data_IF_547157445655
#
_entry.id   IF_547157445655
#
_cell.length_a   1.000
_cell.length_b   1.000
_cell.length_c   1.000
_cell.angle_alpha   90.00
_cell.angle_beta   90.00
_cell.angle_gamma   90.00
#
_symmetry.space_group_name_H-M   'P 1'
#
loop_
_entity.id
_entity.type
_entity.pdbx_description
1 polymer ?
#
# COMPACT_ATOMS: atom_id res chain seq x y z
N UNK A 1 -24.29 -20.40 -66.18
CA UNK A 1 -24.47 -19.65 -65.32
C UNK A 1 -25.46 -20.03 -63.75
N UNK A 2 -25.92 -21.13 -63.58
CA UNK A 2 -27.29 -22.21 -63.06
C UNK A 2 -25.70 -22.60 -61.81
N UNK A 3 -24.62 -23.20 -62.24
CA UNK A 3 -24.01 -23.45 -60.96
C UNK A 3 -23.10 -22.32 -60.09
N UNK A 4 -23.20 -21.10 -59.74
CA UNK A 4 -22.49 -20.32 -59.67
C UNK A 4 -23.73 -19.41 -58.80
N UNK A 5 -25.05 -20.39 -59.07
CA UNK A 5 -25.82 -19.20 -58.47
C UNK A 5 -26.16 -20.41 -56.72
N UNK A 6 -26.32 -21.46 -57.33
CA UNK A 6 -25.64 -22.82 -55.76
C UNK A 6 -24.87 -22.95 -54.80
N UNK A 7 -23.52 -22.75 -55.45
CA UNK A 7 -22.75 -21.91 -54.62
C UNK A 7 -22.35 -20.92 -53.92
N UNK A 8 -23.53 -19.77 -54.08
CA UNK A 8 -23.83 -18.78 -53.12
C UNK A 8 -23.97 -18.74 -52.21
N UNK A 9 -25.11 -19.50 -52.62
CA UNK A 9 -26.51 -19.70 -51.33
C UNK A 9 -26.15 -21.16 -50.38
N UNK A 10 -24.90 -21.57 -50.17
CA UNK A 10 -24.57 -22.61 -49.62
C UNK A 10 -23.23 -21.72 -48.95
N UNK A 11 -23.07 -21.25 -49.34
CA UNK A 11 -21.00 -20.18 -48.49
C UNK A 11 -22.05 -18.85 -47.53
N UNK A 12 -23.09 -18.58 -47.60
CA UNK A 12 -23.83 -17.44 -47.10
C UNK A 12 -24.19 -17.76 -45.60
N UNK A 13 -24.76 -19.10 -45.39
CA UNK A 13 -24.97 -19.74 -43.98
C UNK A 13 -23.52 -19.97 -43.07
N UNK A 14 -22.98 -20.67 -44.02
CA UNK A 14 -21.69 -20.64 -43.27
C UNK A 14 -20.73 -19.57 -42.79
N UNK A 15 -20.66 -18.73 -43.58
CA UNK A 15 -20.21 -17.43 -42.49
C UNK A 15 -20.95 -16.37 -41.96
N UNK A 16 -21.89 -16.72 -41.60
CA UNK A 16 -22.93 -16.24 -41.00
C UNK A 16 -22.88 -16.88 -39.26
N UNK A 17 -22.46 -18.05 -39.56
CA UNK A 17 -22.97 -18.92 -38.12
C UNK A 17 -21.18 -18.78 -37.69
N UNK A 18 -20.23 -18.16 -38.75
CA UNK A 18 -18.85 -18.32 -38.33
C UNK A 18 -18.66 -16.80 -37.66
N UNK A 19 -19.13 -15.55 -38.35
CA UNK A 19 -19.23 -14.16 -37.51
C UNK A 19 -20.07 -14.92 -36.18
N UNK A 20 -21.56 -15.18 -36.07
CA UNK A 20 -21.92 -15.43 -34.48
C UNK A 20 -21.38 -16.06 -33.88
N UNK A 21 -20.45 -17.02 -34.04
CA UNK A 21 -19.60 -17.96 -32.96
C UNK A 21 -18.66 -16.73 -32.60
N UNK A 22 -17.80 -16.29 -33.45
CA UNK A 22 -16.88 -15.62 -33.22
C UNK A 22 -17.28 -14.27 -32.20
N UNK A 23 -18.64 -13.70 -32.68
CA UNK A 23 -19.28 -12.32 -31.99
C UNK A 23 -19.78 -12.89 -30.72
N UNK A 24 -20.14 -14.25 -30.32
CA UNK A 24 -20.29 -15.31 -29.22
C UNK A 24 -19.07 -15.97 -28.42
N UNK A 25 -18.06 -15.80 -28.87
CA UNK A 25 -16.45 -15.71 -28.15
C UNK A 25 -16.09 -14.59 -27.86
N UNK A 26 -16.02 -13.67 -28.50
CA UNK A 26 -15.76 -12.57 -28.17
C UNK A 26 -16.35 -11.72 -27.07
N UNK A 27 -18.13 -12.36 -26.96
CA UNK A 27 -19.11 -11.87 -25.77
C UNK A 27 -18.48 -12.35 -24.53
N UNK A 28 -18.68 -13.60 -25.07
CA UNK A 28 -17.91 -14.66 -23.85
C UNK A 28 -16.76 -14.16 -22.93
N UNK A 29 -15.80 -14.13 -23.72
CA UNK A 29 -14.26 -13.57 -23.22
C UNK A 29 -14.85 -11.91 -22.65
N UNK A 30 -15.48 -11.39 -23.24
CA UNK A 30 -15.73 -9.76 -22.83
C UNK A 30 -16.62 -9.85 -21.40
N UNK A 31 -17.19 -11.03 -21.35
CA UNK A 31 -18.17 -11.12 -20.14
C UNK A 31 -17.22 -11.07 -18.68
N UNK A 32 -16.01 -12.13 -18.90
CA UNK A 32 -15.10 -12.72 -18.06
C UNK A 32 -14.77 -11.26 -18.02
N UNK A 33 -14.33 -10.45 -18.82
CA UNK A 33 -13.61 -9.44 -18.45
C UNK A 33 -14.36 -8.15 -18.14
N UNK A 34 -16.06 -8.52 -18.32
CA UNK A 34 -16.73 -6.87 -17.97
C UNK A 34 -17.05 -7.05 -16.74
N UNK A 35 -17.07 -7.96 -15.95
CA UNK A 35 -16.86 -8.44 -14.59
C UNK A 35 -15.59 -7.95 -13.97
N UNK A 36 -14.19 -7.79 -14.72
CA UNK A 36 -13.45 -7.14 -14.24
C UNK A 36 -13.55 -5.71 -14.48
N UNK A 37 -14.07 -4.90 -15.62
CA UNK A 37 -13.95 -3.94 -15.99
C UNK A 37 -15.58 -3.11 -15.20
N UNK A 38 -16.14 -3.99 -14.40
CA UNK A 38 -16.93 -3.01 -13.32
C UNK A 38 -15.93 -2.34 -12.70
N UNK A 39 -15.06 -1.49 -13.21
CA UNK A 39 -14.71 -0.44 -12.86
C UNK A 39 -15.88 0.06 -12.03
N UNK A 40 -15.76 0.23 -10.70
CA UNK A 40 -16.67 0.71 -9.76
C UNK A 40 -16.93 1.75 -10.12
N UNK A 41 -17.24 2.53 -11.11
CA UNK A 41 -17.11 4.52 -11.00
C UNK A 41 -18.19 4.59 -9.92
N UNK A 42 -17.36 4.86 -8.74
CA UNK A 42 -18.39 5.05 -7.35
C UNK A 42 -18.66 6.20 -7.41
N UNK A 43 -19.65 6.86 -8.06
CA UNK A 43 -19.97 8.10 -8.16
C UNK A 43 -21.32 8.05 -7.46
N UNK A 44 -20.46 8.85 -6.18
CA UNK A 44 -20.73 9.78 -4.91
C UNK A 44 -19.58 9.94 -3.89
N UNK A 45 -19.78 10.90 -3.08
CA UNK A 45 -19.24 11.33 -2.08
C UNK A 45 -19.06 10.07 -0.98
N UNK A 46 -18.49 9.02 -1.14
CA UNK A 46 -18.71 7.91 -0.88
C UNK A 46 -17.97 7.46 0.18
N UNK A 47 -18.09 7.41 1.36
CA UNK A 47 -17.74 6.30 2.29
C UNK A 47 -18.18 5.18 2.29
N UNK A 48 -17.19 3.82 1.74
CA UNK A 48 -17.60 2.61 1.63
C UNK A 48 -17.27 2.34 3.02
N UNK A 49 -18.24 1.28 3.67
CA UNK A 49 -17.97 0.59 4.62
C UNK A 49 -18.86 -0.50 4.52
N UNK A 50 -17.79 -1.66 4.62
CA UNK A 50 -19.04 -3.30 4.99
C UNK A 50 -17.77 -3.95 5.22
N UNK A 51 -18.56 -4.90 6.36
CA UNK A 51 -17.70 -5.68 7.32
C UNK A 51 -17.97 -6.94 6.54
N UNK A 52 -18.84 -7.14 5.46
CA UNK A 52 -18.97 -8.17 4.65
C UNK A 52 -18.11 -8.08 3.47
N UNK A 53 -17.22 -7.49 2.72
CA UNK A 53 -16.58 -6.87 1.33
C UNK A 53 -15.60 -7.93 1.77
N UNK A 54 -15.04 -8.17 2.72
CA UNK A 54 -14.42 -9.46 3.57
C UNK A 54 -14.01 -10.56 2.20
N UNK A 55 -14.88 -10.93 1.66
CA UNK A 55 -15.37 -11.89 1.08
C UNK A 55 -15.12 -12.25 -0.11
N UNK A 56 -14.60 -10.96 -1.15
CA UNK A 56 -14.20 -10.43 -2.80
C UNK A 56 -12.36 -11.24 -2.30
N UNK A 57 -12.51 -12.73 -2.69
CA UNK A 57 -11.61 -13.38 -2.59
C UNK A 57 -11.06 -13.48 -4.22
N UNK A 58 -11.34 -12.42 -5.12
CA UNK A 58 -10.84 -12.47 -6.43
C UNK A 58 -9.59 -11.51 -6.36
N UNK A 59 -8.84 -11.31 -7.31
CA UNK A 59 -7.53 -10.67 -7.90
C UNK A 59 -8.51 -9.44 -8.16
N UNK A 60 -9.08 -8.21 -7.66
CA UNK A 60 -9.49 -7.36 -8.79
C UNK A 60 -8.53 -6.21 -8.27
N UNK A 61 -8.41 -5.90 -9.97
CA UNK A 61 -7.77 -4.65 -10.19
C UNK A 61 -8.21 -3.37 -9.93
N UNK A 62 -8.35 -2.71 -9.54
CA UNK A 62 -8.84 -1.48 -9.04
C UNK A 62 -8.38 0.25 -9.54
N UNK A 63 -8.80 0.75 -10.37
CA UNK A 63 -8.38 2.39 -11.04
C UNK A 63 -9.39 2.99 -10.18
N UNK A 64 -8.93 4.05 -9.70
CA UNK A 64 -9.89 5.04 -9.50
C UNK A 64 -9.13 6.41 -9.69
N UNK A 65 -9.71 6.54 -11.12
CA UNK A 65 -10.10 7.86 -11.79
C UNK A 65 -9.88 9.52 -10.95
N UNK A 66 -9.10 10.20 -11.60
CA UNK A 66 -9.11 11.53 -10.89
C UNK A 66 -10.41 12.20 -10.95
N UNK A 67 -11.28 12.32 -9.65
CA UNK A 67 -11.97 13.32 -9.92
C UNK A 67 -12.26 14.76 -9.93
N UNK A 68 -12.39 15.61 -10.60
CA UNK A 68 -12.44 17.23 -9.95
C UNK A 68 -12.78 17.94 -8.84
N UNK A 69 -13.51 16.61 -8.03
CA UNK A 69 -14.11 16.79 -6.89
C UNK A 69 -13.16 16.32 -5.83
N UNK A 70 -12.87 17.66 -4.89
CA UNK A 70 -11.75 17.32 -4.11
C UNK A 70 -12.68 16.28 -2.80
N UNK A 71 -13.23 15.14 -2.96
CA UNK A 71 -13.80 14.44 -2.20
C UNK A 71 -12.76 13.23 -1.92
N UNK A 72 -12.18 12.97 -0.97
CA UNK A 72 -11.63 12.27 0.19
C UNK A 72 -12.47 10.42 -0.30
N UNK A 73 -11.82 9.22 -1.06
CA UNK A 73 -13.00 7.95 -0.87
C UNK A 73 -12.55 7.66 0.20
N UNK A 74 -13.43 7.54 0.87
CA UNK A 74 -13.16 6.27 2.58
C UNK A 74 -13.72 5.05 2.67
N UNK A 75 -12.29 4.13 2.89
CA UNK A 75 -12.45 2.58 2.76
C UNK A 75 -12.99 2.50 4.40
N UNK A 76 -13.89 2.17 4.83
CA UNK A 76 -13.74 1.49 6.71
C UNK A 76 -14.03 0.21 6.79
N UNK A 77 -13.37 -0.46 7.76
CA UNK A 77 -13.81 -1.78 8.23
C UNK A 77 -13.86 -2.65 7.15
N UNK A 78 -12.66 -2.40 6.43
CA UNK A 78 -12.86 -3.64 4.74
C UNK A 78 -11.25 -4.31 5.30
N UNK A 79 -11.97 -5.94 4.57
CA UNK A 79 -10.05 -6.39 4.66
C UNK A 79 -10.01 -6.50 3.05
N UNK A 80 -9.11 -6.29 2.79
CA UNK A 80 -8.54 -5.81 0.98
C UNK A 80 -7.70 -7.46 1.23
N UNK A 81 -7.73 -8.58 0.37
CA UNK A 81 -6.87 -9.93 0.70
C UNK A 81 -5.94 -10.07 -0.20
N UNK A 82 -6.48 -9.82 -1.90
CA UNK A 82 -5.25 -9.42 -3.07
C UNK A 82 -6.66 -8.41 -3.92
N UNK A 83 -5.66 -7.12 -3.68
CA UNK A 83 -5.91 -6.19 -4.63
C UNK A 83 -4.38 -5.58 -5.54
N UNK A 84 -4.52 -4.99 -6.59
CA UNK A 84 -4.05 -4.33 -7.41
C UNK A 84 -5.13 -3.25 -7.30
N UNK A 85 -4.34 -1.96 -6.09
CA UNK A 85 -5.07 -0.49 -6.19
C UNK A 85 -4.43 0.73 -7.05
N UNK A 86 -4.54 1.49 -7.84
CA UNK A 86 -4.64 2.32 -8.45
C UNK A 86 -4.97 3.48 -7.99
N UNK A 87 -4.66 4.60 -7.69
CA UNK A 87 -5.57 5.69 -7.59
C UNK A 87 -5.47 7.26 -7.67
N UNK A 88 -6.12 7.92 -8.18
CA UNK A 88 -5.56 9.48 -8.83
C UNK A 88 -6.48 10.39 -7.91
N UNK A 89 -7.50 9.81 -6.85
CA UNK A 89 -7.94 10.88 -5.61
C UNK A 89 -7.30 10.28 -4.42
N UNK A 90 -7.90 11.49 -3.77
CA UNK A 90 -7.34 11.29 -2.35
C UNK A 90 -8.33 9.95 -1.68
N UNK A 91 -7.10 8.84 -0.78
CA UNK A 91 -8.01 7.64 -0.24
C UNK A 91 -7.60 7.93 1.02
N UNK A 92 -8.56 7.82 1.99
CA UNK A 92 -8.75 6.97 3.06
C UNK A 92 -8.55 5.83 3.45
N UNK A 93 -8.01 5.17 4.26
CA UNK A 93 -7.91 3.86 4.96
C UNK A 93 -8.50 3.81 6.26
N UNK A 94 -9.31 3.47 6.74
CA UNK A 94 -9.54 3.35 8.05
C UNK A 94 -10.21 2.02 8.72
N UNK A 95 -9.30 1.39 9.97
CA UNK A 95 -10.15 0.39 10.49
C UNK A 95 -9.70 -0.79 9.63
N UNK A 96 -9.29 -0.79 8.16
CA UNK A 96 -8.53 -1.95 7.84
C UNK A 96 -7.65 -2.80 7.11
N UNK A 97 -7.85 -3.91 6.70
CA UNK A 97 -6.57 -5.37 7.09
C UNK A 97 -6.17 -4.90 5.55
N UNK A 98 -4.79 -5.40 5.32
CA UNK A 98 -4.39 -5.55 3.93
C UNK A 98 -4.14 -7.09 3.98
N UNK A 99 -3.95 -7.99 3.17
CA UNK A 99 -3.62 -9.26 2.84
C UNK A 99 -2.16 -8.91 2.23
N UNK A 100 -1.51 -10.33 1.91
CA UNK A 100 0.15 -10.18 1.47
C UNK A 100 0.28 -9.95 0.34
N UNK A 101 -1.08 -9.93 -0.86
CA UNK A 101 -1.24 -9.68 -2.39
C UNK A 101 -1.41 -8.26 -2.42
N UNK A 102 -1.66 -7.39 -1.25
CA UNK A 102 -2.19 -5.94 -1.69
C UNK A 102 -0.54 -5.19 -2.30
N UNK A 103 -1.30 -4.50 -3.40
CA UNK A 103 -0.20 -3.37 -4.06
C UNK A 103 -1.14 -1.99 -3.86
N UNK A 104 -0.89 -1.20 -3.48
CA UNK A 104 -1.39 0.34 -3.68
C UNK A 104 -0.66 1.05 -4.06
N UNK A 105 -0.45 1.81 -5.11
CA UNK A 105 0.16 2.96 -5.81
C UNK A 105 -0.99 4.32 -5.74
N UNK A 106 -0.28 5.16 -5.29
CA UNK A 106 -1.25 6.46 -5.00
C UNK A 106 -0.45 7.38 -5.79
N UNK A 107 -0.99 7.84 -6.68
CA UNK A 107 -0.97 9.76 -7.27
C UNK A 107 -1.99 10.80 -6.60
N UNK A 108 -2.47 10.31 -5.52
CA UNK A 108 -3.24 11.61 -4.50
C UNK A 108 -2.29 11.52 -3.48
N UNK A 109 -3.00 12.09 -2.47
CA UNK A 109 -2.96 11.88 -1.11
C UNK A 109 -3.25 10.78 -0.25
N UNK A 110 -2.43 9.78 0.58
CA UNK A 110 -3.24 8.60 0.85
C UNK A 110 -3.01 8.86 2.47
N UNK A 111 -3.66 8.08 3.18
CA UNK A 111 -4.13 8.48 4.49
C UNK A 111 -4.44 6.52 4.94
N UNK A 112 -4.16 6.25 6.07
CA UNK A 112 -3.97 4.93 6.24
C UNK A 112 -4.19 5.15 7.99
N UNK A 113 -4.92 4.84 7.91
CA UNK A 113 -5.87 5.20 10.32
C UNK A 113 -6.37 3.78 10.72
N UNK A 114 -5.54 3.55 11.68
CA UNK A 114 -6.28 2.55 12.74
C UNK A 114 -6.30 1.25 12.21
N UNK A 115 -5.32 1.16 10.48
CA UNK A 115 -5.16 -0.58 10.11
C UNK A 115 -4.66 -1.04 11.14
N UNK A 116 -4.90 -2.67 11.01
CA UNK A 116 -4.28 -3.45 11.34
C UNK A 116 -3.95 -4.81 10.16
N UNK A 117 -3.00 -5.37 10.77
CA UNK A 117 -2.19 -6.63 9.91
C UNK A 117 -2.21 -6.18 8.34
N UNK A 118 -1.66 -4.73 8.23
CA UNK A 118 -1.14 -4.32 6.90
C UNK A 118 0.29 -5.20 6.30
N UNK A 119 -0.40 -5.79 5.06
CA UNK A 119 0.85 -6.47 4.34
C UNK A 119 0.35 -6.36 3.03
N UNK A 120 1.57 -6.62 1.68
CA UNK A 120 1.33 -6.32 0.82
C UNK A 120 2.44 -5.05 0.63
N UNK A 121 2.30 -4.15 -0.65
CA UNK A 121 3.57 -3.39 -0.96
C UNK A 121 1.94 -1.84 -0.92
N UNK A 122 3.42 -0.50 -0.25
CA UNK A 122 2.49 0.88 -1.23
C UNK A 122 3.48 1.57 -1.22
N UNK A 123 2.92 2.02 -2.26
CA UNK A 123 4.19 3.13 -3.35
C UNK A 123 3.63 4.61 -3.69
N UNK A 124 3.71 5.58 -3.10
CA UNK A 124 3.41 6.74 -3.13
C UNK A 124 4.48 7.33 -3.97
N UNK A 125 3.87 8.42 -5.25
CA UNK A 125 5.35 9.41 -5.87
C UNK A 125 3.73 10.61 -5.98
N UNK A 126 5.25 11.39 -5.37
CA UNK A 126 4.58 12.87 -5.56
C UNK A 126 4.06 13.52 -4.83
N UNK A 127 3.35 12.44 -3.79
CA UNK A 127 2.09 12.87 -2.71
C UNK A 127 1.94 12.35 -1.43
N UNK A 128 1.59 13.20 -0.41
CA UNK A 128 1.36 13.34 0.54
C UNK A 128 1.13 11.66 0.99
N UNK A 129 1.39 11.05 2.07
CA UNK A 129 1.12 9.87 2.82
C UNK A 129 1.12 9.86 4.15
N UNK A 130 -0.02 9.94 5.00
CA UNK A 130 -0.32 9.95 6.26
C UNK A 130 -0.25 8.28 6.72
N UNK A 131 0.63 7.63 7.49
CA UNK A 131 0.16 6.40 8.11
C UNK A 131 0.09 6.81 9.80
N UNK A 132 -1.25 6.00 10.64
CA UNK A 132 -1.37 6.63 11.90
C UNK A 132 -1.92 5.74 12.64
N UNK A 133 -1.41 5.59 13.60
CA UNK A 133 -2.26 4.12 14.47
C UNK A 133 -2.49 2.54 14.12
N UNK A 134 -1.25 2.34 13.29
CA UNK A 134 -0.94 1.30 12.20
C UNK A 134 -0.23 -0.03 12.69
N UNK A 135 -0.63 -1.10 12.54
CA UNK A 135 -0.06 -2.23 12.95
C UNK A 135 0.31 -3.05 10.93
N UNK A 136 1.33 -2.97 11.07
CA UNK A 136 2.21 -3.54 9.78
C UNK A 136 2.98 -5.36 10.49
N UNK A 137 2.57 -6.04 9.73
CA UNK A 137 3.30 -7.29 9.59
C UNK A 137 3.78 -8.00 9.12
N UNK A 138 4.21 -9.45 9.42
CA UNK A 138 5.43 -10.03 9.05
C UNK A 138 6.03 -9.84 7.32
N UNK A 139 4.10 -10.10 6.67
CA UNK A 139 4.22 -9.96 5.23
C UNK A 139 4.35 -8.95 4.49
N UNK A 140 4.58 -7.81 5.22
CA UNK A 140 4.72 -6.69 4.65
C UNK A 140 5.88 -6.46 3.67
N UNK A 141 5.89 -6.09 2.79
CA UNK A 141 6.96 -5.96 1.59
C UNK A 141 7.60 -4.23 2.63
N UNK A 142 7.29 -2.82 1.53
CA UNK A 142 7.56 -1.83 1.92
C UNK A 142 6.63 -1.08 1.82
N UNK A 143 6.66 -0.03 2.40
CA UNK A 143 6.11 2.04 2.32
C UNK A 143 7.50 2.52 1.28
N UNK A 144 7.22 2.54 -0.09
CA UNK A 144 8.01 3.42 -1.15
C UNK A 144 7.56 4.52 -1.26
N UNK A 145 7.96 5.89 -0.92
CA UNK A 145 7.96 6.83 -0.58
C UNK A 145 8.85 7.88 -1.72
N UNK A 146 8.69 8.24 -3.05
CA UNK A 146 8.76 9.28 -3.98
C UNK A 146 8.29 10.67 -3.87
N UNK A 147 9.63 11.23 -4.26
CA UNK A 147 9.84 12.50 -4.58
C UNK A 147 8.84 13.40 -3.70
N UNK A 148 8.30 13.11 -2.63
CA UNK A 148 7.80 13.43 -1.44
C UNK A 148 7.68 14.58 -0.70
N UNK A 149 7.18 15.89 -0.33
CA UNK A 149 7.32 16.75 0.24
C UNK A 149 6.42 16.68 1.97
N UNK A 150 5.36 16.51 2.07
CA UNK A 150 5.05 16.02 3.30
C UNK A 150 4.34 14.49 3.97
N UNK A 151 5.24 13.81 3.76
CA UNK A 151 4.84 12.30 4.37
C UNK A 151 4.91 12.25 6.10
N UNK A 152 4.07 11.80 7.12
CA UNK A 152 4.01 11.27 8.14
C UNK A 152 3.52 9.75 8.55
N UNK A 153 4.47 9.29 9.16
CA UNK A 153 4.37 8.24 9.84
C UNK A 153 4.11 8.28 11.31
N UNK A 154 3.11 7.72 12.16
CA UNK A 154 2.74 8.61 13.22
C UNK A 154 2.53 7.35 14.27
N UNK A 155 2.90 6.67 15.57
CA UNK A 155 1.81 5.64 16.49
C UNK A 155 2.05 4.46 15.84
N UNK A 156 2.81 4.38 15.12
CA UNK A 156 2.54 3.05 14.67
C UNK A 156 3.35 1.83 14.41
N UNK A 157 3.28 0.42 14.78
CA UNK A 157 4.46 -0.30 15.02
C UNK A 157 4.52 -1.04 13.76
N UNK A 158 5.46 -1.55 13.22
CA UNK A 158 6.41 -2.09 12.22
C UNK A 158 6.96 -3.03 12.70
N UNK A 159 6.53 -4.47 12.28
CA UNK A 159 7.66 -6.21 12.25
C UNK A 159 7.11 -6.73 11.51
N UNK A 160 7.92 -6.75 9.90
CA UNK A 160 8.18 -7.94 9.12
C UNK A 160 9.42 -8.18 9.09
N UNK A 161 8.97 -9.32 8.07
CA UNK A 161 10.14 -10.23 7.40
C UNK A 161 10.48 -10.24 6.52
N UNK A 162 10.42 -8.75 5.53
CA UNK A 162 10.58 -8.56 4.50
C UNK A 162 12.51 -8.36 4.08
N UNK A 163 12.52 -8.54 2.90
CA UNK A 163 13.98 -8.47 2.36
C UNK A 163 14.29 -7.08 2.53
N UNK A 164 13.41 -6.32 2.00
CA UNK A 164 13.23 -4.74 1.76
C UNK A 164 13.48 -4.14 3.48
N UNK A 165 13.90 -2.86 3.17
CA UNK A 165 13.82 -1.88 4.31
C UNK A 165 12.15 -1.58 4.35
N UNK A 166 11.33 -1.21 5.27
CA UNK A 166 9.95 -1.03 6.07
C UNK A 166 9.55 0.11 5.42
N UNK A 167 10.73 0.93 5.49
CA UNK A 167 9.91 2.35 4.70
C UNK A 167 11.18 2.86 3.42
N UNK A 168 11.16 2.86 2.65
CA UNK A 168 12.12 3.24 1.35
C UNK A 168 11.53 4.73 1.16
N UNK A 169 12.62 5.83 0.69
CA UNK A 169 12.06 7.30 0.81
C UNK A 169 13.16 7.36 -0.68
N UNK A 170 12.81 7.95 -1.24
CA UNK A 170 13.79 8.96 -2.55
C UNK A 170 13.44 10.10 -2.61
N UNK A 171 14.20 11.22 -2.32
CA UNK A 171 14.50 12.63 -2.62
C UNK A 171 12.86 12.99 -1.87
N UNK A 172 12.32 12.76 -0.73
CA UNK A 172 11.67 12.79 -0.01
C UNK A 172 11.28 13.97 1.63
N UNK A 173 10.12 14.44 2.28
CA UNK A 173 10.66 15.12 3.44
C UNK A 173 9.37 14.52 4.27
N UNK A 174 9.90 13.91 4.91
CA UNK A 174 9.12 12.65 6.07
C UNK A 174 9.68 12.66 7.56
N UNK A 175 8.19 12.87 8.15
CA UNK A 175 8.70 12.64 9.91
C UNK A 175 7.66 11.32 10.14
N UNK A 176 8.84 10.73 10.86
CA UNK A 176 8.59 9.47 12.06
C UNK A 176 8.47 9.90 13.30
N UNK A 177 7.15 9.84 13.77
CA UNK A 177 6.81 10.22 15.65
C UNK A 177 5.80 9.34 15.96
N UNK A 178 6.55 8.88 16.95
CA UNK A 178 5.83 7.56 18.20
C UNK A 178 5.96 6.69 17.82
N UNK A 179 6.33 6.18 16.77
CA UNK A 179 6.67 4.87 16.01
C UNK A 179 7.27 3.67 16.25
N UNK A 180 6.99 2.29 16.05
CA UNK A 180 7.93 1.40 17.05
C UNK A 180 8.55 0.25 16.09
N UNK A 181 9.68 0.22 15.72
CA UNK A 181 10.02 -0.78 14.72
C UNK A 181 10.62 -2.14 15.22
N UNK A 182 10.50 -3.14 15.24
CA UNK A 182 10.66 -4.44 16.09
C UNK A 182 10.58 -5.31 15.23
N UNK A 183 11.75 -5.87 15.47
CA UNK A 183 11.99 -7.17 14.58
C UNK A 183 12.40 -7.14 13.10
N UNK A 184 12.80 -6.26 12.76
CA UNK A 184 12.59 -6.17 11.28
C UNK A 184 13.87 -6.71 10.78
N UNK A 185 13.28 -7.64 9.84
CA UNK A 185 14.19 -8.35 9.27
C UNK A 185 15.49 -8.14 7.96
N UNK A 186 15.61 -6.91 7.94
CA UNK A 186 16.14 -5.69 6.68
C UNK A 186 16.27 -4.38 7.98
N UNK A 187 16.64 -3.45 7.30
CA UNK A 187 16.90 -2.04 7.89
C UNK A 187 15.81 -1.36 7.60
N UNK A 188 15.15 -1.08 8.92
CA UNK A 188 13.80 -0.43 9.55
C UNK A 188 13.34 0.72 8.40
N UNK A 189 14.56 1.61 8.27
CA UNK A 189 14.33 2.98 7.21
C UNK A 189 15.36 2.76 6.09
N UNK A 190 15.31 3.16 4.74
CA UNK A 190 16.80 3.22 3.97
C UNK A 190 15.62 4.43 3.05
N UNK A 191 16.75 5.49 3.08
CA UNK A 191 16.70 6.74 2.84
C UNK A 191 17.22 7.38 1.57
N UNK A 192 17.22 7.97 0.37
CA UNK A 192 17.30 8.34 -0.37
C UNK A 192 17.58 9.83 -0.77
N UNK A 193 18.66 10.54 -0.55
CA UNK A 193 18.31 12.54 -1.18
C UNK A 193 17.04 12.67 -0.18
N UNK A 194 16.51 11.94 0.70
CA UNK A 194 15.65 12.51 1.35
C UNK A 194 16.11 13.77 2.68
N UNK A 195 15.31 14.16 3.33
CA UNK A 195 14.94 14.67 4.74
C UNK A 195 14.19 14.25 5.81
N UNK A 196 14.98 13.63 6.42
CA UNK A 196 14.10 12.78 7.53
C UNK A 196 13.79 13.29 8.79
N UNK A 197 12.89 13.44 9.92
CA UNK A 197 13.13 13.72 11.50
C UNK A 197 12.30 12.57 12.03
N UNK A 198 13.07 11.73 12.89
CA UNK A 198 12.58 11.33 13.83
C UNK A 198 12.61 11.40 15.19
N UNK A 199 10.80 11.36 15.74
CA UNK A 199 11.36 11.92 16.97
C UNK A 199 10.38 10.88 18.02
N UNK A 200 10.67 10.38 19.21
CA UNK A 200 10.44 9.65 20.14
C UNK A 200 10.01 8.28 19.84
N UNK A 201 10.83 7.71 19.03
CA UNK A 201 10.36 6.64 18.01
C UNK A 201 11.69 5.35 18.84
N UNK A 202 11.02 4.02 18.54
CA UNK A 202 12.08 3.05 19.45
C UNK A 202 11.85 2.51 17.51
N UNK A 203 13.67 1.72 18.06
CA UNK A 203 13.62 0.87 17.12
C UNK A 203 14.48 -0.12 17.92
N UNK A 204 14.17 -2.06 17.97
CA UNK A 204 14.70 -2.59 18.36
C UNK A 204 14.92 -4.04 18.04
N UNK A 205 15.97 -4.64 18.48
CA UNK A 205 16.13 -5.89 17.30
C UNK A 205 16.23 -6.35 16.33
N UNK A 206 16.39 -5.09 15.83
CA UNK A 206 16.95 -5.29 13.31
C UNK A 206 17.89 -5.74 13.26
N UNK A 207 17.85 -6.14 12.54
CA UNK A 207 19.42 -6.87 11.68
C UNK A 207 19.12 -6.36 10.14
N UNK A 208 20.37 -6.00 9.81
CA UNK A 208 20.49 -5.84 8.53
C UNK A 208 22.18 -5.98 7.88
N UNK A 209 22.67 -5.59 6.60
CA UNK A 209 24.19 -5.28 6.56
C UNK A 209 24.55 -3.71 7.24
N UNK A 210 23.81 -2.63 6.98
CA UNK A 210 24.47 -1.77 7.24
C UNK A 210 23.25 -1.15 7.48
N UNK A 211 23.52 -0.46 8.91
CA UNK A 211 22.38 0.71 9.55
C UNK A 211 21.04 -0.05 9.72
N UNK A 212 20.88 -0.76 10.71
CA UNK A 212 19.83 -1.76 10.99
C UNK A 212 18.66 -1.29 11.20
N UNK A 213 18.93 -0.17 11.96
CA UNK A 213 17.28 0.66 11.86
C UNK A 213 17.21 1.91 11.07
N UNK A 214 18.34 2.53 10.79
CA UNK A 214 18.14 3.76 9.25
C UNK A 214 19.73 3.34 8.77
N UNK A 215 19.48 3.27 7.11
CA UNK A 215 20.29 3.63 6.25
C UNK A 215 20.13 4.75 5.56
N UNK A 216 20.89 5.72 6.18
CA UNK A 216 20.63 7.34 5.47
C UNK A 216 21.38 8.12 4.65
N UNK A 217 21.17 7.92 3.26
CA UNK A 217 21.89 8.51 2.48
C UNK A 217 21.34 9.96 1.83
N UNK A 218 20.93 10.51 2.54
CA UNK A 218 19.75 11.69 2.25
C UNK A 218 20.53 13.31 3.03
N UNK A 219 19.95 14.38 2.97
CA UNK A 219 20.52 15.49 2.73
C UNK A 219 20.40 15.99 4.26
N UNK A 220 19.23 16.03 5.13
CA UNK A 220 19.35 15.87 6.15
C UNK A 220 18.54 15.32 7.21
N UNK A 221 19.19 14.78 8.65
CA UNK A 221 18.52 13.62 9.26
C UNK A 221 18.70 14.55 10.74
N UNK A 222 17.48 14.29 11.62
CA UNK A 222 17.19 14.50 13.08
C UNK A 222 16.47 13.78 13.57
N UNK A 223 17.33 13.39 13.85
CA UNK A 223 16.40 12.08 15.39
C UNK A 223 16.47 12.33 17.09
N UNK A 224 15.22 12.65 17.67
CA UNK A 224 15.40 12.66 18.65
C UNK A 224 14.61 12.33 19.78
N UNK A 225 14.83 11.78 20.70
CA UNK A 225 14.19 11.70 22.30
C UNK A 225 13.92 10.11 21.67
N UNK A 226 14.30 9.27 21.32
CA UNK A 226 14.17 8.04 20.70
C UNK A 226 15.28 6.74 20.73
N UNK A 227 14.93 5.63 20.92
CA UNK A 227 15.93 4.38 21.46
C UNK A 227 15.50 3.68 20.86
N UNK A 228 17.47 3.21 20.87
CA UNK A 228 17.76 2.37 19.75
C UNK A 228 18.24 1.00 20.52
N UNK A 229 17.79 -0.58 20.24
CA UNK A 229 18.29 -1.25 21.43
C UNK A 229 18.69 -2.59 20.60
N UNK A 230 19.71 -3.39 20.66
CA UNK A 230 19.81 -4.37 20.02
C UNK A 230 19.88 -4.71 18.48
N UNK A 231 20.38 -3.28 17.93
CA UNK A 231 20.26 -3.60 16.19
C UNK A 231 21.65 -4.03 16.14
N UNK A 232 21.86 -4.72 14.80
CA UNK A 232 22.60 -5.61 14.62
C UNK A 232 23.29 -5.36 13.37
N UNK A 233 24.37 -4.62 12.66
CA UNK A 233 24.49 -4.84 11.09
C UNK A 233 26.08 -5.55 10.93
N UNK A 234 25.99 -6.21 9.77
CA UNK A 234 27.03 -7.29 9.74
C UNK A 234 28.27 -6.64 8.84
N UNK A 235 28.33 -5.09 8.81
CA UNK A 235 29.69 -4.27 8.49
C UNK A 235 29.19 -3.45 9.17
N UNK A 236 28.57 -2.17 9.17
CA UNK A 236 28.78 -1.17 9.87
C UNK A 236 27.43 -0.51 10.38
N UNK A 237 27.78 0.50 10.91
CA UNK A 237 26.67 1.02 12.07
C UNK A 237 25.70 0.14 12.66
N UNK A 238 25.53 -0.52 13.67
CA UNK A 238 24.92 -1.60 13.75
C UNK A 238 23.49 -1.15 14.04
N UNK A 239 23.47 0.36 14.57
CA UNK A 239 21.92 1.04 14.42
C UNK A 239 21.95 1.71 12.81
N UNK A 240 22.64 2.40 12.94
CA UNK A 240 22.22 3.58 11.84
C UNK A 240 23.40 3.80 10.84
N UNK A 241 23.67 3.92 9.64
CA UNK A 241 24.84 4.37 8.65
C UNK A 241 24.09 5.82 8.12
N UNK A 242 24.90 6.23 8.25
CA UNK A 242 24.91 7.87 7.51
C UNK A 242 26.12 8.33 6.76
N UNK A 243 25.59 8.63 5.55
CA UNK A 243 25.81 9.26 4.32
C UNK A 243 25.28 10.82 3.75
N UNK A 244 25.04 11.44 5.21
CA UNK A 244 24.49 12.78 5.33
C UNK A 244 25.16 13.72 5.10
N UNK A 245 24.68 14.70 4.23
CA UNK A 245 25.03 16.38 4.87
C UNK A 245 24.81 16.74 6.13
N UNK A 246 24.10 17.28 6.46
CA UNK A 246 23.99 17.54 7.98
C UNK A 246 23.07 16.18 8.70
N UNK A 247 23.40 15.87 10.21
CA UNK A 247 23.01 14.84 11.03
C UNK A 247 22.93 15.40 12.33
N UNK A 248 21.37 15.65 13.02
CA UNK A 248 21.74 15.93 14.67
C UNK A 248 20.99 14.69 15.43
N UNK A 249 21.59 14.22 16.77
CA UNK A 249 20.96 13.48 17.13
C UNK A 249 20.90 13.69 18.72
N UNK A 250 19.92 13.71 19.34
CA UNK A 250 19.68 14.83 20.34
C UNK A 250 18.60 13.77 21.69
N UNK A 251 19.31 13.37 22.95
CA UNK A 251 18.40 12.56 23.96
C UNK A 251 18.09 11.34 23.27
N UNK A 252 18.87 10.74 22.68
CA UNK A 252 18.93 9.45 22.05
C UNK A 252 19.98 8.34 23.09
N UNK A 253 19.21 7.64 22.60
CA UNK A 253 19.66 6.12 24.06
C UNK A 253 19.54 4.89 22.88
N UNK A 254 21.15 4.52 22.90
CA UNK A 254 21.68 3.78 22.22
C UNK A 254 22.09 2.32 23.28
N UNK A 255 21.70 1.54 23.05
CA UNK A 255 21.87 0.14 23.83
C UNK A 255 22.21 -0.98 23.15
N UNK A 256 23.02 -1.63 23.21
CA UNK A 256 23.17 -3.17 22.72
C UNK A 256 23.23 -3.28 21.39
N UNK A 257 23.84 -2.26 21.30
CA UNK A 257 23.65 -2.57 19.38
C UNK A 257 25.31 -2.63 18.79
N UNK A 258 25.79 -3.64 17.99
CA UNK A 258 26.51 -4.05 17.08
C UNK A 258 26.85 -4.07 15.69
N UNK A 259 27.99 -3.92 15.71
CA UNK A 259 28.87 -4.15 14.39
C UNK A 259 30.11 -3.50 14.08
N UNK A 260 30.75 -4.46 13.26
CA UNK A 260 32.34 -4.38 13.01
C UNK A 260 32.59 -3.04 12.84
N UNK A 261 31.85 -2.08 12.48
CA UNK A 261 32.51 -0.73 12.66
C UNK A 261 31.32 0.59 12.75
N UNK A 262 31.49 0.96 14.11
CA UNK A 262 30.52 1.69 14.57
C UNK A 262 29.26 1.06 15.21
N UNK A 263 29.25 0.51 16.51
CA UNK A 263 28.71 -0.63 17.15
C UNK A 263 27.18 0.34 16.93
N UNK A 264 26.43 1.37 17.05
CA UNK A 264 25.73 2.00 17.29
C UNK A 264 25.51 3.25 15.68
N UNK A 265 26.43 4.06 15.77
CA UNK A 265 26.40 4.93 14.49
C UNK A 265 27.79 4.48 13.27
N UNK A 266 27.94 4.41 12.25
CA UNK A 266 28.54 4.91 11.36
C UNK A 266 28.45 6.00 10.42
N UNK A 267 29.18 6.53 9.98
CA UNK A 267 29.11 8.21 9.71
C UNK A 267 30.23 8.31 8.75
N UNK A 268 29.74 9.04 7.45
CA UNK A 268 31.08 9.50 6.36
C UNK A 268 31.02 11.01 6.79
N UNK A 269 29.90 11.52 7.40
CA UNK A 269 29.67 13.21 7.31
C UNK A 269 29.48 13.60 9.02
N UNK A 270 30.01 14.62 9.35
CA UNK A 270 30.01 15.38 10.46
C UNK A 270 28.55 15.20 11.27
N UNK A 271 28.62 14.47 12.34
CA UNK A 271 27.17 14.65 13.65
C UNK A 271 27.62 14.96 14.34
N UNK A 272 26.42 16.08 15.02
CA UNK A 272 26.41 16.22 16.19
C UNK A 272 25.56 15.67 17.10
N UNK A 273 26.23 15.38 18.77
CA UNK A 273 25.45 14.12 19.59
C UNK A 273 25.26 15.40 20.72
N UNK A 274 23.93 15.44 20.86
CA UNK A 274 23.16 15.80 22.08
C UNK A 274 23.01 15.26 23.33
N UNK A 275 23.18 15.01 24.25
CA UNK A 275 22.86 14.57 25.48
C UNK A 275 22.48 13.02 24.93
N UNK A 276 23.51 12.44 24.13
CA UNK A 276 22.98 11.11 23.75
C UNK A 276 23.54 9.90 25.00
N UNK A 277 23.04 8.76 25.08
CA UNK A 277 23.35 7.72 25.99
C UNK A 277 23.63 6.81 25.29
N UNK A 278 24.90 5.66 25.55
CA UNK A 278 25.11 4.51 24.86
C UNK A 278 25.77 3.74 26.42
N UNK A 279 26.06 2.48 26.04
CA UNK A 279 26.57 1.27 26.85
C UNK A 279 27.82 1.05 26.87
N UNK A 280 28.23 1.12 25.77
CA UNK A 280 29.76 0.96 25.24
C UNK A 280 30.69 2.16 25.56
N UNK A 281 32.12 1.73 25.20
CA UNK A 281 32.93 3.06 24.72
C UNK A 281 32.49 3.88 23.37
N UNK A 282 32.59 5.02 23.68
CA UNK A 282 32.37 6.01 22.56
C UNK A 282 32.88 5.63 21.04
N UNK A 283 34.15 5.38 21.61
CA UNK A 283 34.79 4.69 20.22
C UNK A 283 34.85 3.62 19.46
N UNK A 284 34.04 2.40 20.18
CA UNK A 284 33.27 1.60 20.10
C UNK A 284 31.97 1.85 19.13
N UNK A 285 31.22 2.67 20.03
CA UNK A 285 29.76 3.02 19.37
C UNK A 285 29.58 3.77 18.29
N UNK A 286 30.51 4.89 17.93
CA UNK A 286 30.50 5.72 17.14
C UNK A 286 31.77 5.43 15.89
N UNK A 287 31.64 5.46 14.89
CA UNK A 287 32.89 5.71 13.89
C UNK A 287 32.37 6.76 12.99
N UNK A 288 33.11 7.90 12.77
CA UNK A 288 32.30 9.19 11.84
C UNK A 288 33.41 10.50 12.28
N UNK A 289 33.15 11.50 11.43
CA UNK A 289 34.07 12.67 12.16
C UNK A 289 32.71 13.31 12.77
N UNK A 290 33.09 14.26 13.92
CA UNK A 290 31.81 14.59 14.82
C UNK A 290 32.41 16.04 15.04
N UNK A 291 31.14 16.91 14.51
CA UNK A 291 31.33 18.08 14.33
C UNK A 291 31.17 19.15 16.52
N UNK A 292 30.27 18.17 17.21
CA UNK A 292 29.85 18.45 18.36
C UNK A 292 29.60 17.39 19.05
N UNK A 293 29.96 17.05 20.33
CA UNK A 293 29.35 16.32 21.57
C UNK A 293 29.23 17.76 22.88
N UNK A 294 27.61 17.13 23.02
CA UNK A 294 27.22 17.88 24.36
C UNK A 294 26.76 16.25 25.19
N UNK A 295 27.54 15.39 25.28
CA UNK A 295 27.38 14.51 26.03
C UNK A 295 27.19 13.91 27.79
N UNK A 296 26.34 13.79 28.13
CA UNK A 296 26.27 13.81 29.81
C UNK A 296 27.29 12.57 30.09
N UNK A 297 28.25 12.45 30.38
CA UNK A 297 28.99 11.57 31.24
C UNK A 297 28.61 10.23 31.51
N UNK A 298 28.14 8.66 30.70
CA UNK A 298 27.07 7.68 31.18
C UNK A 298 28.95 7.25 32.49
N UNK A 299 28.65 7.69 33.46
CA UNK A 299 29.51 6.89 34.43
C UNK A 299 28.29 5.67 34.24
N UNK A 300 28.65 4.61 33.90
CA UNK A 300 28.65 3.49 33.88
C UNK A 300 29.10 3.27 35.07
N UNK A 301 27.63 2.93 36.05
CA UNK A 301 28.13 2.38 37.49
C UNK A 301 28.79 1.25 37.29
N UNK A 302 30.13 1.26 37.71
CA UNK A 302 31.59 -0.12 37.91
C UNK A 302 30.81 -0.63 38.44
N UNK A 303 29.80 -2.03 38.27
CA UNK A 303 29.20 -3.22 38.86
C UNK A 303 30.40 -2.99 40.38
N UNK A 304 29.38 -2.62 41.20
CA UNK A 304 30.00 -2.49 42.38
C UNK A 304 29.91 -3.93 42.98
N UNK A 305 31.02 -4.67 43.21
CA UNK A 305 31.30 -5.83 43.25
C UNK A 305 30.28 -6.43 44.31
N UNK A 306 29.26 -7.13 43.49
CA UNK A 306 28.34 -7.66 44.47
C UNK A 306 28.23 -8.37 45.91
N UNK A 307 28.12 -8.21 46.65
CA UNK A 307 28.16 -9.00 48.11
C UNK A 307 27.83 -10.11 47.81
N UNK A 308 29.05 -10.65 48.36
CA UNK A 308 28.70 -11.88 48.91
C UNK A 308 27.75 -12.79 49.52
N UNK A 309 27.30 -13.39 48.89
CA UNK A 309 25.72 -14.27 48.95
C UNK A 309 26.30 -14.76 50.56
N UNK A 310 25.77 -14.51 51.38
CA UNK A 310 25.48 -15.55 53.00
C UNK A 310 24.53 -16.65 52.47
N UNK A 311 25.36 -18.04 52.32
CA UNK A 311 24.24 -18.72 51.79
C UNK A 311 23.32 -19.07 53.11
N UNK A 312 21.91 -18.94 53.03
CA UNK A 312 20.69 -19.00 53.70
C UNK A 312 20.18 -20.53 53.26
N UNK A 313 19.48 -21.44 53.94
CA UNK A 313 19.33 -23.14 53.49
C UNK A 313 18.16 -22.85 53.16
N UNK A 314 18.23 -23.43 52.07
CA UNK A 314 16.83 -24.37 51.40
C UNK A 314 15.82 -24.61 51.78
N UNK A 315 14.84 -24.39 52.16
CA UNK A 315 13.42 -25.20 52.56
C UNK A 315 13.04 -26.69 51.33
N UNK A 316 13.56 -27.69 51.96
CA UNK A 316 13.24 -28.68 51.23
C UNK A 316 11.43 -28.58 50.30
N UNK A 317 11.58 -29.00 49.43
CA UNK A 317 10.49 -29.17 48.01
C UNK A 317 9.28 -30.58 49.18
N UNK A 318 8.20 -29.98 49.75
CA UNK A 318 6.90 -30.76 49.20
C UNK A 318 6.63 -31.37 48.67
N UNK A 319 6.35 -33.05 47.71
CA UNK A 319 5.54 -33.43 46.96
C UNK A 319 4.02 -33.14 46.68
N UNK A 320 3.43 -32.51 45.87
CA UNK A 320 2.41 -32.56 45.14
C UNK A 320 2.11 -33.61 44.67
N UNK A 321 1.25 -34.19 45.19
CA UNK A 321 0.35 -35.38 44.68
C UNK A 321 -0.83 -34.87 43.56
N UNK A 322 -0.48 -36.49 42.45
CA UNK A 322 -1.35 -37.13 42.26
C UNK A 322 -2.23 -36.87 41.68
N UNK A 323 -2.76 -37.19 39.74
CA UNK A 323 -3.98 -36.69 39.37
C UNK A 323 -4.87 -37.44 38.80
N UNK A 324 -5.92 -37.21 38.98
CA UNK A 324 -7.42 -37.79 39.39
C UNK A 324 -8.20 -37.41 38.20
N UNK A 325 -9.20 -37.92 37.80
CA UNK A 325 -9.31 -38.71 36.49
C UNK A 325 -10.25 -38.17 35.24
N UNK A 326 -10.04 -39.02 34.06
CA UNK A 326 -11.54 -38.92 33.14
C UNK A 326 -12.75 -39.08 33.44
N UNK A 327 -13.20 -38.17 32.81
CA UNK A 327 -14.48 -38.24 32.29
C UNK A 327 -15.02 -37.82 30.83
N UNK A 328 -15.42 -38.90 30.20
CA UNK A 328 -16.08 -39.14 29.08
C UNK A 328 -17.45 -39.54 29.35
N UNK A 329 -18.41 -39.74 28.59
CA UNK A 329 -19.18 -38.48 27.74
C UNK A 329 -20.63 -38.50 28.37
N UNK A 330 -21.83 -37.60 28.01
CA UNK A 330 -23.00 -38.06 27.16
C UNK A 330 -23.08 -37.62 25.99
N UNK A 331 -23.66 -38.19 25.00
CA UNK A 331 -24.61 -38.87 24.56
C UNK A 331 -25.34 -37.82 23.40
N UNK A 332 -25.38 -37.99 22.08
CA UNK A 332 -25.92 -37.07 21.12
C UNK A 332 -27.58 -37.01 21.41
N UNK A 333 -27.91 -36.34 22.26
CA UNK A 333 -29.35 -35.86 21.98
C UNK A 333 -30.31 -35.82 20.61
N UNK A 334 -30.97 -36.56 20.05
CA UNK A 334 -31.64 -36.77 18.99
C UNK A 334 -32.63 -35.66 19.21
N UNK A 335 -32.71 -34.30 18.63
CA UNK A 335 -34.00 -33.97 18.29
C UNK A 335 -34.96 -34.29 17.16
N UNK A 336 -36.34 -34.29 17.61
CA UNK A 336 -37.51 -34.82 17.09
C UNK A 336 -37.38 -34.35 15.17
N UNK A 337 -37.49 -34.56 14.70
CA UNK A 337 -38.16 -34.33 13.24
C UNK A 337 -39.45 -33.72 13.23
N UNK A 338 -39.28 -32.86 12.97
CA UNK A 338 -41.06 -32.15 12.65
C UNK A 338 -41.17 -32.12 11.21
N UNK A 339 -41.76 -33.15 10.96
CA UNK A 339 -42.47 -32.74 9.40
C UNK A 339 -43.53 -31.71 9.72
N UNK A 340 -43.30 -30.59 8.83
CA UNK A 340 -44.57 -29.73 8.61
C UNK A 340 -44.31 -29.18 7.47
N UNK A 341 -44.81 -29.51 6.13
CA UNK A 341 -44.54 -29.03 4.50
C UNK A 341 -45.49 -27.86 4.80
N UNK A 342 -45.01 -26.39 4.77
CA UNK A 342 -45.64 -25.25 4.23
C UNK A 342 -45.30 -25.21 2.87
N UNK A 343 -46.11 -24.85 2.42
CA UNK A 343 -45.71 -24.84 0.83
C UNK A 343 -45.60 -23.17 0.57
N UNK A 344 -44.37 -22.99 0.42
CA UNK A 344 -43.54 -21.98 0.44
C UNK A 344 -44.20 -21.48 -1.06
N UNK A 345 -45.12 -20.74 -1.53
CA UNK A 345 -45.11 -20.00 -2.40
C UNK A 345 -43.74 -19.37 -3.07
N UNK A 346 -43.58 -19.99 -4.63
CA UNK A 346 -42.19 -19.46 -5.44
C UNK A 346 -42.39 -17.85 -5.75
N UNK A 347 -41.90 -17.21 -4.93
CA UNK A 347 -41.72 -15.81 -5.07
C UNK A 347 -40.39 -15.64 -5.78
N UNK A 348 -39.32 -16.24 -5.68
CA UNK A 348 -38.55 -16.25 -6.77
C UNK A 348 -38.53 -16.47 -8.76
N UNK A 349 -39.63 -17.00 -9.04
CA UNK A 349 -40.09 -16.68 -10.41
C UNK A 349 -40.34 -15.47 -10.59
N UNK A 350 -41.57 -14.86 -10.19
CA UNK A 350 -41.60 -13.44 -9.90
C UNK A 350 -40.90 -12.42 -10.26
N UNK A 351 -39.76 -12.33 -8.92
CA UNK A 351 -38.58 -11.66 -8.86
C UNK A 351 -37.93 -11.84 -10.01
N UNK A 352 -37.20 -13.13 -10.37
CA UNK A 352 -36.56 -13.57 -11.73
C UNK A 352 -37.37 -12.81 -13.02
N UNK A 353 -38.39 -12.54 -13.33
CA UNK A 353 -39.44 -12.30 -14.69
C UNK A 353 -39.11 -10.90 -14.28
N UNK A 354 -39.57 -10.32 -13.30
CA UNK A 354 -39.05 -8.68 -13.21
C UNK A 354 -37.59 -7.78 -13.23
N UNK A 355 -36.94 -8.92 -13.23
CA UNK A 355 -35.43 -8.64 -13.42
C UNK A 355 -34.98 -8.59 -15.12
N UNK A 356 -35.77 -9.30 -15.71
CA UNK A 356 -35.57 -9.99 -17.44
C UNK A 356 -36.24 -8.61 -17.67
N UNK A 357 -37.30 -8.27 -17.60
CA UNK A 357 -38.29 -7.15 -17.94
C UNK A 357 -37.77 -6.04 -17.73
N UNK A 358 -37.15 -5.54 -16.55
CA UNK A 358 -35.68 -4.71 -16.76
C UNK A 358 -35.10 -4.44 -17.29
N UNK A 359 -34.26 -5.42 -17.63
CA UNK A 359 -33.10 -5.77 -18.44
C UNK A 359 -33.77 -5.89 -19.94
N UNK A 360 -34.64 -5.70 -19.93
CA UNK A 360 -35.37 -5.80 -21.51
C UNK A 360 -35.83 -4.15 -21.87
N UNK A 361 -35.77 -3.52 -20.84
CA UNK A 361 -36.23 -1.80 -21.10
C UNK A 361 -35.29 -1.61 -21.42
N UNK A 362 -34.10 -1.74 -20.48
CA UNK A 362 -32.43 -0.98 -20.72
C UNK A 362 -32.21 -1.37 -21.94
N UNK A 363 -32.40 -2.37 -22.92
CA UNK A 363 -31.45 -2.94 -24.27
C UNK A 363 -32.33 -1.66 -24.87
N UNK A 364 -33.72 -1.51 -25.14
CA UNK A 364 -34.45 -1.06 -25.54
C UNK A 364 -34.03 0.23 -25.86
N UNK A 365 -34.01 1.25 -24.39
CA UNK A 365 -33.81 2.42 -24.80
C UNK A 365 -31.85 2.55 -24.77
N UNK A 366 -31.37 1.81 -25.08
CA UNK A 366 -30.45 1.85 -25.25
C UNK A 366 -30.54 1.91 -26.85
N UNK A 367 -30.92 0.91 -27.38
CA UNK A 367 -31.03 1.10 -28.93
C UNK A 367 -31.62 2.40 -29.99
N UNK A 368 -32.56 2.57 -28.86
CA UNK A 368 -33.35 4.02 -29.34
C UNK A 368 -32.38 5.14 -29.43
N UNK A 369 -31.50 5.48 -28.49
CA UNK A 369 -30.39 6.64 -28.07
C UNK A 369 -29.54 6.35 -29.38
N UNK A 370 -29.30 4.73 -29.81
CA UNK A 370 -28.12 5.27 -30.93
C UNK A 370 -28.72 5.20 -32.07
N UNK A 371 -29.92 4.95 -32.48
CA UNK A 371 -30.77 5.04 -33.77
C UNK A 371 -30.59 6.67 -33.48
N UNK A 372 -31.25 7.52 -32.68
CA UNK A 372 -31.74 8.78 -32.87
C UNK A 372 -30.33 9.42 -33.01
N UNK A 373 -29.11 9.20 -32.41
CA UNK A 373 -27.11 10.13 -32.40
C UNK A 373 -27.28 9.39 -33.59
N UNK A 374 -27.33 8.15 -34.16
CA UNK A 374 -27.05 7.81 -35.90
C UNK A 374 -27.76 8.67 -37.00
N UNK A 375 -28.58 8.80 -36.75
CA UNK A 375 -29.93 9.85 -37.59
C UNK A 375 -29.66 11.21 -37.34
N UNK A 376 -28.80 11.77 -36.30
CA UNK A 376 -28.39 13.07 -36.36
C UNK A 376 -27.10 13.01 -37.31
N UNK A 377 -25.88 12.33 -37.02
CA UNK A 377 -25.09 12.01 -37.61
C UNK A 377 -25.26 12.24 -39.27
N UNK A 378 -25.93 11.47 -39.55
CA UNK A 378 -26.35 11.99 -41.37
C UNK A 378 -26.77 12.85 -41.87
N UNK A 379 -27.35 14.16 -41.15
CA UNK A 379 -28.33 15.33 -41.18
C UNK A 379 -26.87 16.45 -41.23
N UNK A 380 -25.62 16.19 -41.45
CA UNK A 380 -24.62 17.28 -41.06
C UNK A 380 -23.93 17.19 -42.97
N UNK A 381 -24.57 17.12 -43.70
CA UNK A 381 -23.95 17.93 -44.98
C UNK A 381 -25.05 18.80 -45.63
N UNK A 382 -24.99 19.77 -45.73
CA UNK A 382 -25.65 20.80 -46.47
C UNK A 382 -25.74 20.07 -47.59
N UNK A 383 -26.75 19.97 -48.56
CA UNK A 383 -27.05 19.61 -50.12
C UNK A 383 -26.58 20.97 -50.75
N UNK A 384 -25.27 21.13 -51.07
CA UNK A 384 -25.01 22.49 -51.77
C UNK A 384 -25.55 22.35 -53.30
N UNK A 385 -26.41 22.52 -53.24
CA UNK A 385 -26.64 22.61 -54.89
C UNK A 385 -27.19 24.49 -54.98
N UNK A 386 -25.54 24.75 -55.45
CA UNK A 386 -25.24 25.80 -56.60
C UNK A 386 -24.15 25.89 -57.50
N UNK A 387 -24.07 25.67 -58.24
CA UNK A 387 -23.50 26.06 -59.26
C UNK A 387 -22.00 26.85 -59.20
N UNK A 388 -21.09 25.79 -60.39
CA UNK A 388 -20.02 26.51 -60.88
C UNK A 388 -19.70 27.54 -60.76
N UNK A 389 -18.37 27.59 -59.67
CA UNK A 389 -17.39 28.83 -59.97
C UNK A 389 -15.69 28.02 -59.24
N UNK A 390 -15.10 27.89 -59.85
CA UNK A 390 -13.89 27.77 -59.76
C UNK A 390 -13.28 28.32 -58.44
N UNK A 391 -12.78 26.91 -57.58
CA UNK A 391 -12.11 27.40 -56.03
C UNK A 391 -10.93 28.11 -56.36
N UNK A 392 -10.88 29.36 -55.92
CA UNK A 392 -9.78 30.16 -55.43
C UNK A 392 -8.99 29.38 -54.33
N UNK A 393 -7.60 28.90 -54.10
CA UNK A 393 -6.49 28.31 -53.61
C UNK A 393 -6.32 29.54 -52.69
N UNK A 394 -7.14 29.15 -51.55
CA UNK A 394 -6.35 30.66 -50.58
C UNK A 394 -5.27 29.45 -49.98
N UNK A 395 -4.37 30.38 -50.02
CA UNK A 395 -2.95 29.59 -49.38
C UNK A 395 -3.06 29.93 -47.21
N UNK A 396 -3.17 29.10 -46.89
CA UNK A 396 -3.34 29.41 -45.02
C UNK A 396 -1.61 29.08 -44.58
N UNK A 397 -1.50 30.34 -44.62
CA UNK A 397 0.00 30.74 -43.69
C UNK A 397 -0.38 30.15 -41.84
N UNK A 398 0.18 28.68 -41.73
CA UNK A 398 0.35 28.68 -40.42
C UNK A 398 1.76 29.30 -39.74
N UNK A 399 1.27 30.41 -38.85
CA UNK A 399 2.34 30.99 -38.01
C UNK A 399 2.87 30.06 -36.86
N UNK A 400 3.68 29.42 -37.27
CA UNK A 400 4.63 28.59 -36.15
C UNK A 400 4.44 29.41 -34.75
N UNK A 401 4.27 28.65 -33.75
CA UNK A 401 4.06 29.39 -32.48
C UNK A 401 5.54 28.94 -31.45
N UNK A 402 6.19 28.12 -32.03
CA UNK A 402 7.61 27.77 -31.23
C UNK A 402 8.60 28.49 -31.58
N UNK A 403 9.01 29.63 -30.97
CA UNK A 403 10.11 30.07 -30.40
C UNK A 403 11.14 29.18 -30.55
N UNK A 404 11.83 28.77 -31.47
CA UNK A 404 13.30 27.83 -30.65
C UNK A 404 14.04 29.01 -29.78
N UNK A 405 14.03 28.88 -28.61
CA UNK A 405 14.96 29.88 -28.12
C UNK A 405 16.75 28.80 -28.04
N UNK A 406 17.23 29.24 -29.28
CA UNK A 406 18.88 28.83 -29.01
C UNK A 406 19.57 30.04 -28.50
N UNK A 407 20.04 30.22 -27.25
CA UNK A 407 21.58 30.74 -27.17
C UNK A 407 22.21 29.78 -27.08
N UNK A 408 23.22 30.02 -27.26
CA UNK A 408 24.89 29.68 -26.66
C UNK A 408 25.56 30.46 -26.14
N UNK A 409 26.28 30.33 -24.90
CA UNK A 409 27.21 31.07 -25.01
C UNK A 409 28.12 29.60 -23.92
#
# INVERSE_FOLDING_TARGET
>A
MNFMVNLIGKIFPFYFWIRLFIQIHIFKRMQRSLFSALSLLLVANSTIKSARLSQINQQMNYALLPRNSLSTVTFQNIWLKQMNFIHFSPVNFKDCRFGSSVYLESHAPLMIQDCHDLSGEVVSNRQAVKVSGSKVTSDFKVFKVIESNDCLFEQSLFSTSSKDSVINLQRSSVKITECNFTNCRNSGIFAKGSNLEIKSTLFKGMKAAEGSALHFKGNKLSVRHSTVINCEATKEGGAFKIMASTCVFDCVSFIGNSAPIGSSISANSSVNLYKCVYDKAFKEEFNGPIAVVMDIPTEVPTASVSPTVSQSPIPTLSPFATPRPTMTPPGPTMTPVSLNPNPQKDTTFITFVIIICVVIVVIVIVVVIVVIVQKRKNQIYPSDDTEDTEPKKTTVIVKNMYAVNGEVA
#
